data_IF_797994669984
#
_entry.id   IF_797994669984
#
_cell.length_a   1.000
_cell.length_b   1.000
_cell.length_c   1.000
_cell.angle_alpha   90.00
_cell.angle_beta   90.00
_cell.angle_gamma   90.00
#
_symmetry.space_group_name_H-M   'P 1'
#
loop_
_entity.id
_entity.type
_entity.pdbx_description
1 polymer ?
#
# COMPACT_ATOMS: atom_id res chain seq x y z
N UNK A 1 8.26 26.69 34.73
CA UNK A 1 6.77 26.69 33.49
C UNK A 1 7.05 27.83 33.56
N UNK A 2 6.57 29.30 34.46
CA UNK A 2 6.52 30.86 33.68
C UNK A 2 7.86 31.41 32.93
N UNK A 3 9.26 31.23 32.97
CA UNK A 3 9.78 31.56 32.20
C UNK A 3 10.00 30.73 30.84
N UNK A 4 9.62 29.69 30.51
CA UNK A 4 9.09 28.89 29.54
C UNK A 4 8.30 29.21 28.48
N UNK A 5 6.94 29.54 28.99
CA UNK A 5 5.50 30.68 28.69
C UNK A 5 6.07 31.72 27.84
N UNK A 6 6.96 32.17 29.26
CA UNK A 6 7.55 34.04 28.55
C UNK A 6 8.29 33.89 27.18
N UNK A 7 9.21 33.16 27.25
CA UNK A 7 10.33 32.62 25.62
C UNK A 7 9.49 32.29 24.70
N UNK A 8 8.31 31.52 24.87
CA UNK A 8 7.16 31.36 23.87
C UNK A 8 6.26 31.96 23.28
N UNK A 9 5.77 32.81 24.13
CA UNK A 9 5.23 34.24 23.78
C UNK A 9 5.86 35.21 23.52
N UNK A 10 7.41 35.37 23.85
CA UNK A 10 8.26 36.69 22.84
C UNK A 10 8.59 35.80 21.69
N UNK A 11 8.69 34.87 21.50
CA UNK A 11 8.66 34.54 20.65
C UNK A 11 7.62 34.57 19.27
N UNK A 12 6.43 34.45 19.67
CA UNK A 12 4.93 34.52 18.97
C UNK A 12 5.37 35.71 18.29
N UNK A 13 5.54 37.07 19.13
CA UNK A 13 5.19 38.21 18.70
C UNK A 13 6.52 38.59 17.90
N UNK A 14 7.86 37.69 17.38
CA UNK A 14 8.49 38.10 16.12
C UNK A 14 7.90 37.28 15.23
N UNK A 15 6.86 37.76 14.14
CA UNK A 15 6.11 37.57 13.19
C UNK A 15 7.23 36.19 12.22
N UNK A 16 8.17 37.20 11.99
CA UNK A 16 8.94 36.87 10.96
C UNK A 16 9.60 35.42 11.63
N UNK A 17 9.98 35.07 12.61
CA UNK A 17 10.65 33.96 13.59
C UNK A 17 9.76 33.01 13.63
N UNK A 18 8.93 33.26 13.59
CA UNK A 18 7.47 32.19 14.23
C UNK A 18 7.17 31.79 12.55
N UNK A 19 6.86 32.32 11.58
CA UNK A 19 6.82 32.33 10.16
C UNK A 19 7.93 31.25 9.50
N UNK A 20 8.92 31.19 9.64
CA UNK A 20 10.17 30.61 9.28
C UNK A 20 10.05 29.28 10.48
N UNK A 21 10.13 28.99 11.50
CA UNK A 21 9.90 28.04 12.40
C UNK A 21 8.56 27.28 12.00
N UNK A 22 7.69 27.66 11.80
CA UNK A 22 6.06 26.70 11.52
C UNK A 22 6.57 26.44 9.64
N UNK A 23 7.05 27.02 9.01
CA UNK A 23 7.40 26.62 7.64
C UNK A 23 8.55 25.50 7.84
N UNK A 24 9.39 25.51 8.36
CA UNK A 24 10.15 24.50 8.62
C UNK A 24 9.87 23.29 8.95
N UNK A 25 8.77 23.35 10.63
CA UNK A 25 7.75 22.27 11.07
C UNK A 25 6.82 21.42 10.08
N UNK A 26 6.46 22.67 8.93
CA UNK A 26 5.53 21.68 8.33
C UNK A 26 5.86 21.35 6.75
N UNK A 27 7.76 21.75 6.87
CA UNK A 27 8.63 21.29 5.37
C UNK A 27 8.73 19.25 5.82
N UNK A 28 9.14 19.35 7.29
CA UNK A 28 9.76 18.44 7.67
C UNK A 28 8.47 17.37 8.51
N UNK A 29 7.34 17.74 8.57
CA UNK A 29 6.29 17.17 8.63
C UNK A 29 5.79 16.62 6.86
N UNK A 30 5.70 17.32 6.26
CA UNK A 30 5.41 16.73 4.80
C UNK A 30 6.17 15.69 4.30
N UNK A 31 7.32 16.23 4.71
CA UNK A 31 8.56 15.15 4.20
C UNK A 31 8.21 13.71 4.73
N UNK A 32 7.98 13.55 6.24
CA UNK A 32 8.16 12.74 7.19
C UNK A 32 6.70 12.12 6.48
N UNK A 33 5.53 12.77 6.10
CA UNK A 33 4.02 12.17 5.62
C UNK A 33 4.55 11.56 4.17
N UNK A 34 5.36 12.04 3.09
CA UNK A 34 5.60 11.35 2.03
C UNK A 34 6.47 9.85 1.80
N UNK A 35 7.22 10.31 3.22
CA UNK A 35 8.04 8.70 3.08
C UNK A 35 7.35 7.65 3.81
N UNK A 36 5.75 7.98 4.91
CA UNK A 36 5.35 7.07 5.29
C UNK A 36 4.37 6.75 4.36
N UNK A 37 3.88 7.73 3.35
CA UNK A 37 2.73 7.08 2.22
C UNK A 37 3.36 6.36 1.16
N UNK A 38 4.62 6.27 1.24
CA UNK A 38 5.69 6.26 -0.16
C UNK A 38 6.05 4.17 0.08
N UNK A 39 6.08 4.38 1.73
CA UNK A 39 6.09 3.16 2.51
C UNK A 39 4.84 1.84 2.07
N UNK A 40 3.99 2.70 2.59
CA UNK A 40 2.83 1.89 2.75
C UNK A 40 2.03 1.79 1.28
N UNK A 41 2.48 2.49 0.37
CA UNK A 41 2.35 2.05 -1.36
C UNK A 41 3.40 1.25 -1.44
N UNK A 42 4.46 1.00 -1.16
CA UNK A 42 5.61 0.40 -1.69
C UNK A 42 4.68 -1.38 -0.96
N UNK A 43 4.62 -1.24 0.50
CA UNK A 43 4.09 -2.23 1.10
C UNK A 43 2.96 -2.78 0.40
N UNK A 44 1.91 -2.11 -0.31
CA UNK A 44 0.71 -2.59 -0.96
C UNK A 44 1.12 -3.32 -2.81
N UNK A 45 1.82 -3.05 -3.01
CA UNK A 45 2.33 -2.96 -4.04
C UNK A 45 3.43 -4.79 -4.06
N UNK A 46 3.98 -4.36 -3.28
CA UNK A 46 4.47 -5.84 -2.49
C UNK A 46 3.88 -7.23 -2.69
N UNK A 47 2.41 -6.93 -1.85
CA UNK A 47 1.49 -7.49 -1.42
C UNK A 47 0.69 -8.18 -2.92
N UNK A 48 -0.09 -7.15 -3.23
CA UNK A 48 -0.39 -6.97 -5.04
C UNK A 48 -0.01 -8.34 -5.61
N UNK A 49 1.66 -7.69 -6.29
CA UNK A 49 2.81 -8.65 -7.21
C UNK A 49 2.83 -9.42 -6.29
N UNK A 50 2.89 -10.05 -5.17
CA UNK A 50 3.60 -11.12 -4.09
C UNK A 50 2.45 -12.22 -4.34
N UNK A 51 0.59 -11.82 -4.66
CA UNK A 51 -0.01 -12.42 -4.56
C UNK A 51 -0.12 -13.01 -6.05
N UNK A 52 0.03 -12.30 -6.96
CA UNK A 52 -0.31 -12.42 -8.16
C UNK A 52 0.65 -13.89 -8.65
N UNK A 53 2.06 -13.53 -8.05
CA UNK A 53 3.24 -14.75 -8.41
C UNK A 53 3.01 -15.92 -7.63
N UNK A 54 2.44 -15.80 -6.49
CA UNK A 54 1.87 -17.41 -5.69
C UNK A 54 0.69 -17.92 -6.78
N UNK A 55 -0.06 -17.05 -6.99
CA UNK A 55 -1.51 -17.65 -7.60
C UNK A 55 -0.78 -17.92 -8.40
N UNK A 56 -0.17 -17.39 -9.82
CA UNK A 56 0.21 -18.13 -10.97
C UNK A 56 1.13 -19.30 -10.90
N UNK A 57 2.01 -19.56 -9.73
CA UNK A 57 2.93 -20.49 -9.52
C UNK A 57 1.55 -21.84 -9.09
N UNK A 58 0.85 -21.85 -8.37
CA UNK A 58 0.15 -22.64 -7.86
C UNK A 58 -1.00 -22.67 -8.92
N UNK A 59 -1.69 -22.30 -10.36
CA UNK A 59 -1.99 -22.13 -11.76
C UNK A 59 -1.14 -23.21 -12.12
N UNK A 60 0.45 -22.56 -12.39
CA UNK A 60 1.33 -23.55 -12.96
C UNK A 60 1.37 -24.67 -12.52
N UNK A 61 1.41 -24.75 -11.20
CA UNK A 61 1.71 -26.33 -10.80
C UNK A 61 0.27 -27.55 -10.79
N UNK A 62 -0.59 -26.74 -10.21
CA UNK A 62 -1.80 -27.27 -10.53
C UNK A 62 -2.55 -27.82 -12.29
N UNK A 63 -2.36 -26.90 -12.34
CA UNK A 63 -3.10 -26.76 -14.16
C UNK A 63 -2.43 -27.00 -15.27
N UNK A 64 -0.69 -26.99 -14.96
CA UNK A 64 0.28 -26.73 -15.94
C UNK A 64 -0.11 -26.14 -16.83
N UNK A 65 -0.79 -24.51 -16.60
CA UNK A 65 -1.43 -24.02 -17.49
C UNK A 65 -0.56 -22.12 -16.90
N UNK A 66 0.11 -21.29 -17.94
CA UNK A 66 0.44 -19.87 -17.17
C UNK A 66 -0.33 -19.08 -17.39
N UNK A 67 -0.63 -18.74 -16.30
CA UNK A 67 -2.28 -17.97 -16.35
C UNK A 67 -1.54 -16.17 -15.94
N UNK A 68 -0.21 -16.08 -15.69
CA UNK A 68 0.12 -14.82 -15.40
C UNK A 68 -0.54 -13.17 -15.93
N UNK A 69 -0.62 -13.60 -17.39
CA UNK A 69 -1.37 -12.69 -18.10
C UNK A 69 -2.80 -12.36 -17.65
N UNK A 70 -3.22 -13.28 -17.58
CA UNK A 70 -5.29 -13.28 -17.43
C UNK A 70 -4.99 -13.23 -15.47
N UNK A 71 -4.04 -13.10 -14.65
CA UNK A 71 -4.18 -13.25 -13.40
C UNK A 71 -3.89 -11.27 -13.10
N UNK A 72 -3.01 -10.90 -14.33
CA UNK A 72 -3.00 -9.48 -14.15
C UNK A 72 -3.78 -8.39 -14.56
N UNK A 73 -5.37 -9.25 -15.41
CA UNK A 73 -6.50 -8.69 -15.49
C UNK A 73 -7.12 -8.54 -14.60
N UNK A 74 -6.84 -9.46 -13.33
CA UNK A 74 -7.96 -9.18 -12.30
C UNK A 74 -7.37 -8.12 -11.07
N UNK A 75 -8.87 -7.62 -10.31
CA UNK A 75 -8.72 -6.78 -9.03
C UNK A 75 -7.90 -7.88 -8.17
N UNK A 76 -7.64 -6.94 -6.59
CA UNK A 76 -6.97 -7.81 -6.15
C UNK A 76 -7.87 -8.55 -5.06
N UNK A 77 -8.79 -8.14 -5.04
CA UNK A 77 -10.39 -8.85 -4.44
C UNK A 77 -11.07 -10.10 -5.23
N UNK A 78 -10.80 -10.02 -6.69
CA UNK A 78 -11.08 -11.10 -6.93
C UNK A 78 -9.89 -12.39 -7.20
N UNK A 79 -8.45 -11.67 -6.75
CA UNK A 79 -7.69 -12.75 -6.79
C UNK A 79 -7.58 -13.60 -5.05
N UNK A 80 -7.78 -12.94 -4.11
CA UNK A 80 -7.97 -13.39 -3.16
C UNK A 80 -9.39 -14.47 -3.22
N UNK A 81 -10.41 -13.68 -3.84
CA UNK A 81 -11.34 -15.15 -3.93
C UNK A 81 -11.27 -16.56 -5.16
N UNK A 82 -10.42 -16.00 -6.14
CA UNK A 82 -9.73 -16.57 -6.55
C UNK A 82 -8.84 -17.82 -5.71
N UNK A 83 -8.10 -17.67 -5.02
CA UNK A 83 -7.23 -18.25 -3.98
C UNK A 83 -7.68 -18.89 -3.06
N UNK A 84 -9.15 -19.04 -2.68
CA UNK A 84 -10.14 -19.77 -2.08
C UNK A 84 -10.14 -20.90 -3.07
N UNK A 85 -10.91 -20.68 -3.68
CA UNK A 85 -11.48 -21.53 -5.14
C UNK A 85 -10.68 -22.09 -5.67
N UNK A 86 -9.18 -21.86 -5.92
CA UNK A 86 -8.30 -22.53 -6.51
C UNK A 86 -7.92 -23.70 -5.93
N UNK A 87 -8.43 -24.07 -4.26
CA UNK A 87 -8.27 -25.47 -3.27
C UNK A 87 -9.04 -26.27 -3.85
N UNK A 88 -10.64 -25.88 -4.07
CA UNK A 88 -11.98 -26.86 -4.20
C UNK A 88 -12.32 -26.79 -5.82
N UNK A 89 -11.08 -26.20 -6.72
CA UNK A 89 -11.28 -26.76 -8.22
C UNK A 89 -10.92 -27.40 -8.79
N UNK A 90 -10.97 -28.73 -8.81
CA UNK A 90 -10.29 -29.64 -9.86
C UNK A 90 -9.93 -29.73 -11.63
N UNK A 91 -10.53 -28.80 -12.16
CA UNK A 91 -9.73 -28.37 -13.32
C UNK A 91 -10.03 -26.55 -13.44
N UNK A 92 -9.63 -26.00 -14.71
CA UNK A 92 -9.03 -24.40 -15.32
C UNK A 92 -10.35 -23.51 -15.46
N UNK A 93 -10.94 -24.81 -16.24
CA UNK A 93 -12.47 -23.87 -16.73
C UNK A 93 -13.39 -23.90 -15.64
N UNK A 94 -13.37 -24.76 -14.57
CA UNK A 94 -14.36 -24.41 -13.59
C UNK A 94 -13.58 -23.50 -12.53
N UNK A 95 -12.57 -22.96 -12.23
CA UNK A 95 -11.99 -21.80 -11.48
C UNK A 95 -11.97 -20.80 -12.16
N UNK A 96 -12.53 -20.56 -13.80
CA UNK A 96 -12.52 -19.40 -14.51
C UNK A 96 -14.45 -18.91 -14.38
N UNK A 97 -14.94 -20.18 -14.38
CA UNK A 97 -16.17 -20.18 -13.97
C UNK A 97 -16.77 -19.30 -12.90
N UNK A 98 -16.05 -19.42 -11.48
CA UNK A 98 -16.10 -18.78 -10.53
C UNK A 98 -15.63 -17.43 -10.68
N UNK A 99 -15.28 -16.67 -11.12
CA UNK A 99 -14.63 -15.59 -11.83
C UNK A 99 -15.68 -14.65 -12.26
N UNK A 100 -16.48 -15.39 -12.96
CA UNK A 100 -17.60 -14.92 -14.34
C UNK A 100 -18.89 -13.99 -13.99
#
# INVERSE_FOLDING_TARGET
>A
MRKLMEKHEKFKDDEGLWSLAMSRQMAEWREKNNLLDSYDEGKQKGLELGTLNLLAMQIKQKFAIDAKEWLSTLSLSQLYELSNQLLTCDTWEELQQHMH
#
